data_IF_841609740357
#
_entry.id   IF_841609740357
#
_cell.length_a   1.000
_cell.length_b   1.000
_cell.length_c   1.000
_cell.angle_alpha   90.00
_cell.angle_beta   90.00
_cell.angle_gamma   90.00
#
_symmetry.space_group_name_H-M   'P 1'
#
loop_
_entity.id
_entity.type
_entity.pdbx_description
1 polymer ?
#
# COMPACT_ATOMS: atom_id res chain seq x y z
N UNK A 1 14.61 -31.10 -27.06
CA UNK A 1 15.72 -32.20 -26.98
C UNK A 1 16.69 -32.11 -26.23
N UNK A 2 16.66 -33.38 -25.50
CA UNK A 2 17.21 -33.26 -24.15
C UNK A 2 18.78 -33.17 -24.68
N UNK A 3 19.32 -32.35 -23.18
CA UNK A 3 20.82 -31.57 -23.41
C UNK A 3 21.64 -32.11 -22.01
N UNK A 4 20.68 -32.45 -20.78
CA UNK A 4 21.26 -32.86 -20.09
C UNK A 4 20.96 -34.36 -19.26
N UNK A 5 21.69 -35.17 -18.52
CA UNK A 5 21.12 -36.62 -17.88
C UNK A 5 21.74 -36.76 -16.90
N UNK A 6 20.78 -36.77 -15.62
CA UNK A 6 21.30 -37.23 -14.18
C UNK A 6 20.78 -38.41 -13.95
N UNK A 7 21.99 -39.27 -13.15
CA UNK A 7 21.48 -40.69 -12.99
C UNK A 7 22.22 -40.85 -11.67
N UNK A 8 21.45 -41.22 -10.90
CA UNK A 8 21.62 -41.42 -9.68
C UNK A 8 20.95 -42.71 -8.84
N UNK A 9 22.04 -43.34 -8.83
CA UNK A 9 22.25 -44.60 -8.59
C UNK A 9 22.58 -45.41 -7.15
N UNK A 10 22.10 -46.39 -6.52
CA UNK A 10 22.67 -46.80 -5.14
C UNK A 10 22.22 -47.21 -4.10
N UNK A 11 22.99 -48.10 -2.97
CA UNK A 11 22.08 -49.00 -2.31
C UNK A 11 21.17 -48.41 -1.55
N UNK A 12 20.09 -48.59 -0.61
CA UNK A 12 19.33 -48.46 0.70
C UNK A 12 20.48 -47.91 1.15
N UNK A 13 20.26 -46.85 1.62
CA UNK A 13 21.23 -45.80 3.02
C UNK A 13 20.48 -45.22 4.10
N UNK A 14 20.43 -44.79 5.08
CA UNK A 14 19.60 -44.94 6.20
C UNK A 14 19.80 -43.00 6.23
N UNK A 15 20.27 -42.53 5.40
CA UNK A 15 20.79 -40.87 4.96
C UNK A 15 20.23 -40.49 3.93
N UNK A 16 19.87 -41.09 3.00
CA UNK A 16 19.73 -41.01 1.64
C UNK A 16 18.51 -41.18 0.96
N UNK A 17 17.72 -40.21 0.70
CA UNK A 17 16.02 -40.52 -0.09
C UNK A 17 16.43 -40.13 -1.57
N UNK A 18 16.15 -40.84 -2.40
CA UNK A 18 16.57 -40.76 -3.77
C UNK A 18 15.67 -39.81 -4.57
N UNK A 19 14.58 -39.82 -3.97
CA UNK A 19 13.57 -38.78 -4.22
C UNK A 19 14.08 -37.45 -4.16
N UNK A 20 14.39 -37.18 -2.80
CA UNK A 20 14.77 -35.85 -1.96
C UNK A 20 15.89 -35.25 -3.58
N UNK A 21 16.90 -36.26 -3.58
CA UNK A 21 18.49 -36.20 -4.58
C UNK A 21 17.54 -35.67 -5.54
N UNK A 22 16.86 -36.44 -6.54
CA UNK A 22 16.37 -36.27 -7.54
C UNK A 22 16.04 -34.72 -7.41
N UNK A 23 14.67 -34.67 -6.50
CA UNK A 23 14.25 -33.20 -6.88
C UNK A 23 15.49 -31.72 -6.25
N UNK A 24 16.61 -32.57 -5.50
CA UNK A 24 17.76 -31.40 -5.16
C UNK A 24 17.87 -31.44 -6.98
N UNK A 25 18.73 -32.06 -7.54
CA UNK A 25 19.32 -31.96 -9.27
C UNK A 25 18.16 -31.11 -10.25
N UNK A 26 16.92 -31.52 -9.89
CA UNK A 26 16.00 -30.67 -10.22
C UNK A 26 16.29 -29.75 -10.59
N UNK A 27 15.66 -29.32 -9.29
CA UNK A 27 15.56 -27.81 -8.74
C UNK A 27 17.01 -26.92 -9.23
N UNK A 28 17.97 -27.62 -9.23
CA UNK A 28 20.17 -27.31 -9.15
C UNK A 28 19.52 -26.90 -10.95
N UNK A 29 19.22 -27.53 -12.02
CA UNK A 29 19.19 -27.45 -13.17
C UNK A 29 17.91 -26.81 -13.53
N UNK A 30 17.08 -26.33 -12.84
CA UNK A 30 16.19 -25.18 -12.71
C UNK A 30 16.42 -24.03 -12.73
N UNK A 31 17.43 -23.76 -12.00
CA UNK A 31 18.26 -22.51 -11.54
C UNK A 31 18.90 -21.97 -12.84
N UNK A 32 19.09 -20.56 -13.41
CA UNK A 32 19.23 -20.35 -14.39
C UNK A 32 20.52 -19.83 -14.50
N UNK A 33 21.59 -19.34 -13.85
CA UNK A 33 22.96 -19.30 -13.11
C UNK A 33 23.84 -20.59 -13.61
N UNK A 34 23.21 -21.39 -12.75
CA UNK A 34 23.26 -22.96 -12.90
C UNK A 34 23.46 -23.65 -14.18
N UNK A 35 21.99 -23.32 -14.83
CA UNK A 35 22.13 -24.37 -15.98
C UNK A 35 23.02 -23.62 -17.09
N UNK A 36 23.25 -22.05 -17.38
CA UNK A 36 24.17 -21.42 -18.54
C UNK A 36 25.48 -21.78 -18.38
N UNK A 37 26.22 -21.30 -16.84
CA UNK A 37 27.20 -22.19 -16.24
C UNK A 37 27.45 -23.69 -16.82
N UNK A 38 26.77 -24.65 -16.46
CA UNK A 38 26.68 -26.61 -16.66
C UNK A 38 27.08 -26.35 -18.28
N UNK A 39 25.90 -25.83 -19.37
CA UNK A 39 26.80 -25.31 -20.71
C UNK A 39 28.02 -25.15 -20.94
N UNK A 40 28.33 -24.06 -20.52
CA UNK A 40 30.09 -23.73 -20.38
C UNK A 40 31.08 -24.52 -19.56
N UNK A 41 30.80 -25.00 -19.05
CA UNK A 41 31.71 -26.08 -18.11
C UNK A 41 32.59 -26.90 -18.90
N UNK A 42 33.53 -26.92 -18.94
CA UNK A 42 34.46 -27.67 -19.54
C UNK A 42 35.00 -28.63 -19.04
N UNK A 43 34.86 -28.75 -17.54
CA UNK A 43 35.21 -29.43 -16.42
C UNK A 43 34.35 -30.13 -15.74
N UNK A 44 34.67 -31.20 -14.85
CA UNK A 44 34.32 -31.80 -13.54
C UNK A 44 34.31 -30.70 -12.04
N UNK A 45 35.22 -29.78 -11.86
CA UNK A 45 35.84 -29.10 -11.18
C UNK A 45 34.94 -27.38 -11.25
N UNK A 46 34.82 -27.17 -12.51
CA UNK A 46 33.64 -26.18 -12.80
C UNK A 46 32.14 -25.83 -12.42
N UNK A 47 31.58 -28.03 -12.80
CA UNK A 47 29.86 -28.09 -12.09
C UNK A 47 30.11 -27.64 -10.72
N UNK A 48 31.44 -28.51 -10.03
CA UNK A 48 31.45 -28.74 -8.58
C UNK A 48 31.21 -26.88 -8.02
N UNK A 49 32.19 -26.06 -8.28
CA UNK A 49 31.80 -24.84 -8.29
C UNK A 49 31.15 -23.29 -8.51
N UNK A 50 30.13 -24.31 -9.50
CA UNK A 50 28.83 -23.39 -9.62
C UNK A 50 27.65 -24.43 -8.61
N UNK A 51 27.91 -25.31 -8.22
CA UNK A 51 27.29 -25.89 -7.28
C UNK A 51 27.71 -25.09 -5.70
N UNK A 52 28.99 -25.32 -5.51
CA UNK A 52 29.35 -24.42 -4.20
C UNK A 52 28.58 -22.82 -4.44
N UNK A 53 28.84 -22.17 -5.19
CA UNK A 53 28.61 -21.14 -5.30
C UNK A 53 26.68 -21.31 -5.16
N UNK A 54 25.98 -22.29 -5.79
CA UNK A 54 24.36 -22.07 -5.72
C UNK A 54 24.23 -22.67 -3.94
N UNK A 55 25.02 -23.14 -3.41
CA UNK A 55 25.20 -23.23 -1.93
C UNK A 55 25.50 -21.87 -0.82
N UNK A 56 26.15 -21.19 -1.75
CA UNK A 56 26.50 -19.71 -0.67
C UNK A 56 25.59 -19.09 -1.51
N UNK A 57 24.59 -18.78 -2.32
CA UNK A 57 23.68 -18.09 -2.41
C UNK A 57 21.99 -18.92 -2.07
N UNK A 58 22.17 -20.18 -1.26
CA UNK A 58 20.45 -20.68 -0.45
C UNK A 58 20.22 -20.42 0.42
N UNK A 59 19.33 -19.87 0.63
CA UNK A 59 18.92 -19.65 1.95
C UNK A 59 18.17 -20.76 3.02
N UNK A 60 18.88 -21.27 4.31
CA UNK A 60 18.13 -22.61 4.92
C UNK A 60 17.31 -21.50 5.73
N UNK A 61 16.22 -22.10 6.01
CA UNK A 61 15.27 -21.50 6.80
C UNK A 61 15.01 -22.53 7.91
N UNK A 62 15.59 -22.11 9.09
CA UNK A 62 15.39 -23.15 10.50
C UNK A 62 13.70 -23.13 10.67
N UNK A 63 13.42 -24.34 10.94
CA UNK A 63 12.02 -24.75 11.74
C UNK A 63 11.39 -24.04 12.71
N UNK A 64 10.34 -23.43 12.36
CA UNK A 64 9.75 -21.99 12.95
C UNK A 64 8.51 -22.52 13.26
N UNK A 65 7.75 -22.10 14.66
CA UNK A 65 6.05 -22.72 14.68
C UNK A 65 5.30 -21.31 14.44
N UNK A 66 4.34 -21.67 12.88
CA UNK A 66 4.31 -20.61 12.40
C UNK A 66 5.51 -19.03 11.63
N UNK A 67 5.73 -19.00 10.99
CA UNK A 67 6.24 -17.82 10.62
C UNK A 67 5.13 -16.62 10.29
N UNK A 68 5.25 -15.73 10.93
CA UNK A 68 4.80 -14.48 10.57
C UNK A 68 4.82 -13.31 9.63
N UNK A 69 3.87 -12.89 8.72
CA UNK A 69 4.30 -12.17 8.21
C UNK A 69 5.33 -11.03 8.15
N UNK A 70 5.84 -10.70 9.47
CA UNK A 70 6.73 -9.91 10.12
C UNK A 70 8.32 -10.44 9.47
N UNK A 71 8.25 -12.19 10.22
CA UNK A 71 9.50 -12.77 10.09
C UNK A 71 10.00 -12.88 8.30
N UNK A 72 8.62 -13.24 7.71
CA UNK A 72 8.95 -13.48 6.40
C UNK A 72 9.75 -11.91 5.53
N UNK A 73 8.93 -10.75 6.12
CA UNK A 73 9.19 -9.75 5.62
C UNK A 73 10.84 -9.40 5.81
N UNK A 74 11.25 -9.54 6.72
CA UNK A 74 12.66 -9.66 7.42
C UNK A 74 13.59 -10.67 6.19
N UNK A 75 13.31 -11.27 6.04
CA UNK A 75 13.92 -12.13 4.84
C UNK A 75 14.08 -11.84 3.63
N UNK A 76 13.17 -11.22 3.44
CA UNK A 76 13.47 -9.88 1.39
C UNK A 76 14.63 -9.64 1.43
N UNK A 77 15.37 -8.76 2.45
CA UNK A 77 16.63 -7.91 2.29
C UNK A 77 17.37 -9.26 1.95
N UNK A 78 17.57 -9.86 3.05
CA UNK A 78 18.56 -10.90 2.68
C UNK A 78 18.54 -11.87 1.39
N UNK A 79 17.14 -12.53 0.52
CA UNK A 79 17.06 -13.07 -0.23
C UNK A 79 17.70 -12.09 -1.65
N UNK A 80 17.05 -10.88 -1.74
CA UNK A 80 17.75 -9.78 -2.34
C UNK A 80 19.24 -9.95 -2.35
N UNK A 81 20.11 -9.98 -1.42
CA UNK A 81 21.22 -9.64 -1.87
C UNK A 81 22.02 -10.71 -2.24
N UNK A 82 21.77 -12.23 -2.08
CA UNK A 82 21.96 -13.58 -2.21
C UNK A 82 21.27 -13.71 -3.64
N UNK A 83 20.81 -13.52 -4.21
CA UNK A 83 20.16 -13.44 -5.45
C UNK A 83 20.99 -12.10 -6.52
N UNK A 84 21.28 -11.21 -5.54
CA UNK A 84 22.07 -9.90 -6.34
C UNK A 84 23.54 -10.62 -6.55
N UNK A 85 24.38 -11.64 -5.94
CA UNK A 85 26.01 -11.91 -5.81
C UNK A 85 25.31 -12.69 -6.88
N UNK A 86 24.54 -14.04 -6.69
CA UNK A 86 24.41 -15.10 -7.50
C UNK A 86 24.82 -14.48 -9.04
N UNK A 87 23.79 -13.59 -9.62
CA UNK A 87 23.73 -13.03 -10.64
C UNK A 87 25.07 -12.03 -11.11
N UNK A 88 25.74 -11.24 -9.59
CA UNK A 88 26.78 -10.82 -9.97
C UNK A 88 28.70 -11.74 -10.50
N UNK A 89 28.12 -12.69 -10.19
CA UNK A 89 29.04 -13.88 -10.58
C UNK A 89 29.05 -14.35 -12.07
N UNK A 90 27.69 -14.44 -12.80
CA UNK A 90 27.58 -14.75 -14.15
C UNK A 90 27.13 -14.15 -14.87
N UNK A 91 27.52 -14.22 -16.31
CA UNK A 91 26.82 -13.70 -17.49
C UNK A 91 25.57 -13.42 -17.43
N UNK A 92 24.59 -14.60 -16.94
CA UNK A 92 23.15 -14.39 -16.95
C UNK A 92 22.71 -13.41 -16.19
N UNK A 93 21.07 -12.88 -17.04
CA UNK A 93 21.00 -11.76 -16.19
C UNK A 93 19.41 -12.31 -15.73
N UNK A 94 18.94 -11.68 -14.60
CA UNK A 94 17.80 -12.30 -13.96
C UNK A 94 16.32 -11.73 -14.56
N UNK A 95 15.78 -12.23 -14.77
CA UNK A 95 14.37 -12.75 -15.96
C UNK A 95 13.03 -11.67 -15.10
N UNK A 96 12.79 -10.74 -15.92
CA UNK A 96 11.73 -9.41 -15.16
C UNK A 96 10.68 -9.82 -14.86
N UNK A 97 10.10 -11.01 -15.19
CA UNK A 97 8.82 -11.39 -14.16
C UNK A 97 9.47 -11.82 -12.98
N UNK A 98 9.59 -12.60 -12.88
CA UNK A 98 10.32 -12.83 -10.96
C UNK A 98 10.62 -12.16 -10.13
N UNK A 99 10.98 -10.75 -10.24
CA UNK A 99 11.58 -9.63 -9.76
C UNK A 99 10.81 -9.02 -9.52
N UNK A 100 9.21 -8.86 -10.53
CA UNK A 100 8.56 -7.65 -10.07
C UNK A 100 7.55 -7.25 -8.89
N UNK A 101 7.75 -8.61 -7.92
CA UNK A 101 7.26 -8.08 -6.74
C UNK A 101 8.67 -8.30 -5.63
N UNK A 102 10.18 -8.44 -6.15
CA UNK A 102 11.28 -8.48 -5.32
C UNK A 102 11.74 -7.04 -5.05
N UNK A 103 11.37 -5.71 -6.37
CA UNK A 103 12.16 -4.82 -6.12
C UNK A 103 13.27 -4.75 -6.19
N UNK A 104 14.48 -5.25 -6.35
CA UNK A 104 15.68 -5.18 -6.99
C UNK A 104 16.28 -3.56 -7.36
N UNK A 105 15.36 -2.88 -8.11
CA UNK A 105 16.10 -1.53 -8.56
C UNK A 105 15.35 0.11 -7.35
N UNK A 106 15.11 -0.40 -6.23
CA UNK A 106 14.72 0.51 -5.38
C UNK A 106 15.37 1.26 -5.16
N UNK A 107 16.17 2.27 -6.23
CA UNK A 107 16.34 3.67 -5.99
C UNK A 107 15.21 4.82 -5.16
N UNK A 108 15.57 5.34 -4.29
CA UNK A 108 14.63 6.03 -3.35
C UNK A 108 13.95 7.15 -4.23
N UNK A 109 12.50 6.63 -4.57
CA UNK A 109 11.77 6.94 -5.13
C UNK A 109 10.93 6.43 -6.62
N UNK A 110 11.29 5.18 -6.74
CA UNK A 110 10.60 4.13 -7.30
C UNK A 110 9.64 3.36 -7.00
N UNK A 111 8.17 4.05 -7.62
CA UNK A 111 6.89 3.06 -7.42
C UNK A 111 7.17 1.55 -6.47
N UNK A 112 6.69 1.03 -6.10
CA UNK A 112 6.18 0.42 -4.91
C UNK A 112 7.33 -0.45 -4.07
N UNK A 113 8.44 0.49 -3.80
CA UNK A 113 9.07 -0.18 -2.35
C UNK A 113 7.81 0.22 -0.89
N UNK A 114 8.31 -0.58 0.42
CA UNK A 114 7.46 -0.55 1.72
C UNK A 114 7.68 0.99 1.27
N UNK A 115 6.68 1.45 1.53
CA UNK A 115 6.30 3.03 1.03
C UNK A 115 6.65 3.80 1.95
N UNK A 116 7.34 4.19 3.44
CA UNK A 116 7.29 4.40 4.23
C UNK A 116 6.48 6.07 4.45
N UNK A 117 5.42 6.12 5.14
CA UNK A 117 3.88 7.25 4.89
C UNK A 117 4.84 8.16 6.03
N UNK A 118 6.10 8.11 6.66
CA UNK A 118 6.55 9.36 7.21
C UNK A 118 7.91 9.64 6.91
N UNK A 119 8.52 9.22 5.74
CA UNK A 119 9.51 9.22 4.97
C UNK A 119 9.58 10.72 4.71
N UNK A 120 10.47 11.93 5.17
CA UNK A 120 10.46 12.88 4.82
C UNK A 120 11.19 13.79 2.92
N UNK A 121 10.40 14.21 2.26
CA UNK A 121 9.98 13.94 1.00
C UNK A 121 10.94 15.81 0.66
N UNK A 122 11.52 16.30 1.61
CA UNK A 122 12.52 17.58 1.50
C UNK A 122 12.41 18.55 0.07
N UNK A 123 10.54 18.40 -0.05
CA UNK A 123 10.24 19.30 -0.98
C UNK A 123 9.32 20.25 -0.14
N UNK A 124 9.28 21.28 -0.34
CA UNK A 124 7.47 22.16 -0.13
C UNK A 124 6.63 21.11 -0.65
N UNK A 125 5.52 20.95 0.35
CA UNK A 125 4.30 20.08 -0.04
C UNK A 125 4.97 18.62 -0.45
N UNK A 126 5.89 18.07 -0.98
CA UNK A 126 6.58 16.73 -1.42
C UNK A 126 5.59 15.90 -0.83
N UNK A 127 5.04 15.48 0.61
CA UNK A 127 4.53 14.59 0.85
C UNK A 127 2.70 14.90 -0.07
N UNK A 128 2.16 15.56 0.29
CA UNK A 128 1.29 16.02 -0.58
C UNK A 128 1.06 15.41 -2.03
N UNK A 129 2.20 15.96 -2.73
CA UNK A 129 2.35 15.55 -3.96
C UNK A 129 2.85 13.78 -4.01
N UNK A 130 2.83 13.41 -3.39
CA UNK A 130 3.45 11.98 -2.93
C UNK A 130 1.91 11.11 -3.12
N UNK A 131 1.12 11.61 -2.03
CA UNK A 131 -0.55 10.91 -1.79
C UNK A 131 -0.95 11.29 -3.39
N UNK A 132 -1.03 12.76 -3.52
CA UNK A 132 -1.77 12.71 -5.02
C UNK A 132 -1.19 11.56 -6.38
N UNK A 133 -0.38 11.42 -6.15
CA UNK A 133 0.41 10.14 -7.03
C UNK A 133 0.21 8.98 -7.50
N UNK A 134 0.01 8.62 -5.58
CA UNK A 134 -0.59 7.56 -5.22
C UNK A 134 -1.84 7.47 -5.53
N UNK A 135 -2.53 8.18 -4.87
CA UNK A 135 -4.35 8.12 -5.77
C UNK A 135 -4.92 8.18 -6.70
N UNK A 136 -4.33 9.00 -7.61
CA UNK A 136 -4.74 9.71 -8.90
C UNK A 136 -5.17 8.59 -10.14
N UNK A 137 -4.31 7.46 -9.61
CA UNK A 137 -4.37 6.41 -11.02
C UNK A 137 -5.67 5.14 -10.65
N UNK A 138 -6.31 5.14 -9.11
CA UNK A 138 -7.02 4.90 -8.57
C UNK A 138 -8.34 4.99 -8.89
N UNK A 139 -8.20 6.69 -9.43
CA UNK A 139 -9.57 7.31 -9.43
C UNK A 139 -10.25 6.77 -10.66
N UNK A 140 -9.94 6.40 -11.55
CA UNK A 140 -10.97 5.82 -12.56
C UNK A 140 -11.42 4.61 -12.38
N UNK A 141 -10.85 3.92 -11.32
CA UNK A 141 -11.03 2.33 -11.28
C UNK A 141 -12.70 2.50 -10.01
N UNK A 142 -12.46 3.50 -9.47
CA UNK A 142 -13.11 3.46 -8.43
C UNK A 142 -14.85 4.19 -8.85
N UNK A 143 -14.57 5.24 -10.07
CA UNK A 143 -15.95 5.23 -10.67
C UNK A 143 -16.68 4.00 -11.44
N UNK A 144 -15.80 3.05 -12.51
CA UNK A 144 -16.20 1.22 -12.65
C UNK A 144 -16.63 0.68 -11.56
N UNK A 145 -16.10 0.38 -10.52
CA UNK A 145 -15.99 -0.22 -9.38
C UNK A 145 -17.44 0.33 -8.02
N UNK A 146 -17.90 1.70 -8.51
CA UNK A 146 -19.16 2.34 -7.87
C UNK A 146 -20.64 1.38 -8.48
N UNK A 147 -20.20 0.75 -9.56
CA UNK A 147 -21.40 0.12 -10.36
C UNK A 147 -21.81 -1.25 -9.80
N UNK A 148 -22.06 -1.22 -8.61
CA UNK A 148 -22.69 -2.66 -7.44
C UNK A 148 -24.05 -2.25 -6.96
N UNK A 149 -24.87 -3.29 -6.87
CA UNK A 149 -26.22 -3.04 -6.29
C UNK A 149 -25.92 -3.03 -4.55
N UNK A 150 -24.76 -3.32 -4.12
CA UNK A 150 -24.42 -3.08 -2.53
C UNK A 150 -23.94 -1.33 -2.50
N UNK A 151 -23.47 -0.72 -3.73
CA UNK A 151 -23.30 0.31 -3.24
C UNK A 151 -24.85 1.29 -3.44
N UNK A 152 -25.71 0.98 -3.70
CA UNK A 152 -26.94 1.45 -4.06
C UNK A 152 -27.27 1.76 -2.63
N UNK A 153 -27.38 0.44 -1.71
CA UNK A 153 -28.22 0.44 -0.38
C UNK A 153 -26.95 1.27 0.34
N UNK A 154 -25.90 1.05 0.22
CA UNK A 154 -25.08 1.91 0.97
C UNK A 154 -25.07 3.74 1.00
N UNK A 155 -25.74 4.02 -0.37
CA UNK A 155 -25.94 5.57 -0.73
C UNK A 155 -27.53 6.03 0.00
N UNK A 156 -28.44 5.14 0.11
CA UNK A 156 -29.37 5.23 0.77
C UNK A 156 -29.26 5.49 2.41
N UNK A 157 -28.29 4.15 2.80
CA UNK A 157 -28.00 4.08 4.15
C UNK A 157 -27.48 5.73 4.84
N UNK A 158 -26.43 5.88 3.83
CA UNK A 158 -25.38 7.12 4.39
C UNK A 158 -25.94 8.29 4.44
N UNK A 159 -26.91 8.51 2.89
CA UNK A 159 -27.49 9.76 3.28
C UNK A 159 -28.70 10.19 4.25
N UNK A 160 -29.19 8.91 4.96
CA UNK A 160 -30.07 9.17 6.18
C UNK A 160 -29.44 9.59 7.21
N UNK A 161 -28.11 8.88 7.40
CA UNK A 161 -27.63 8.72 8.55
C UNK A 161 -26.43 10.21 8.35
N UNK A 162 -26.63 11.05 7.20
CA UNK A 162 -25.56 12.33 7.10
C UNK A 162 -27.28 12.91 7.21
N UNK A 163 -28.00 13.33 7.04
CA UNK A 163 -28.94 13.72 6.64
C UNK A 163 -29.75 13.99 8.18
N UNK A 164 -29.98 13.34 8.73
CA UNK A 164 -30.57 13.48 10.58
C UNK A 164 -29.84 13.98 11.17
N UNK A 165 -28.52 14.25 11.20
CA UNK A 165 -27.70 14.94 12.09
C UNK A 165 -27.58 16.38 11.56
N UNK A 166 -27.55 16.29 9.87
CA UNK A 166 -27.41 17.62 9.11
C UNK A 166 -28.74 18.29 9.58
N UNK A 167 -29.99 18.34 9.84
CA UNK A 167 -31.00 18.51 10.26
C UNK A 167 -31.22 19.54 11.44
N UNK A 168 -30.86 18.68 12.45
CA UNK A 168 -30.70 18.77 14.01
C UNK A 168 -29.88 19.24 14.58
N UNK A 169 -28.25 19.17 14.09
CA UNK A 169 -27.61 20.50 14.44
C UNK A 169 -27.68 21.69 13.68
N UNK A 170 -28.47 21.88 12.52
CA UNK A 170 -29.04 22.60 11.90
C UNK A 170 -29.88 24.00 12.35
N UNK A 171 -30.86 22.72 13.36
CA UNK A 171 -31.86 23.35 13.90
C UNK A 171 -31.48 23.95 15.21
N UNK A 172 -30.80 23.26 15.78
CA UNK A 172 -30.05 23.75 17.26
C UNK A 172 -29.34 25.25 17.12
N UNK A 173 -28.45 25.30 15.58
CA UNK A 173 -27.79 26.24 15.22
C UNK A 173 -28.41 27.08 14.63
N UNK A 174 -29.54 27.38 13.84
CA UNK A 174 -30.39 28.13 14.11
C UNK A 174 -31.09 28.92 14.91
N UNK A 175 -31.62 28.33 16.22
CA UNK A 175 -31.96 28.34 17.54
C UNK A 175 -31.15 29.56 18.56
N UNK A 176 -29.86 28.74 18.57
CA UNK A 176 -28.75 29.84 19.20
C UNK A 176 -28.27 30.89 18.38
N UNK A 177 -28.40 31.19 17.09
CA UNK A 177 -27.56 32.07 15.81
C UNK A 177 -28.62 33.01 15.47
N UNK A 178 -30.12 32.95 16.28
CA UNK A 178 -31.22 34.27 15.65
C UNK A 178 -31.34 34.04 14.48
N UNK A 179 -31.32 32.70 13.70
CA UNK A 179 -31.35 32.65 12.45
C UNK A 179 -30.66 32.89 11.28
N UNK A 180 -29.44 33.24 11.97
CA UNK A 180 -28.32 33.65 10.97
C UNK A 180 -27.58 32.76 10.68
N UNK A 181 -27.76 31.92 10.87
CA UNK A 181 -27.15 30.66 10.13
C UNK A 181 -28.36 29.43 10.53
N UNK A 182 -29.01 28.60 9.77
CA UNK A 182 -29.86 27.96 10.21
C UNK A 182 -29.39 26.49 9.01
N UNK A 183 -30.54 25.54 8.95
CA UNK A 183 -30.76 24.50 8.67
C UNK A 183 -30.15 24.62 6.63
N UNK A 184 -31.06 25.89 6.24
CA UNK A 184 -30.69 25.90 4.85
C UNK A 184 -28.64 26.03 4.20
N UNK A 185 -28.30 26.90 4.78
CA UNK A 185 -26.73 27.12 5.67
C UNK A 185 -26.18 25.79 5.33
N UNK A 186 -26.20 24.45 6.61
CA UNK A 186 -25.66 24.02 6.88
C UNK A 186 -25.88 22.98 5.92
N UNK A 187 -27.33 22.41 5.16
CA UNK A 187 -27.49 21.48 4.12
C UNK A 187 -26.27 21.99 3.01
N UNK A 188 -26.77 23.31 2.11
CA UNK A 188 -25.80 23.76 1.43
C UNK A 188 -23.91 23.61 1.85
N UNK A 189 -23.88 23.95 2.75
CA UNK A 189 -22.22 23.81 2.63
C UNK A 189 -22.06 22.05 3.14
N UNK A 190 -22.53 21.24 4.09
CA UNK A 190 -22.29 19.73 3.46
C UNK A 190 -22.68 18.93 2.23
N UNK A 191 -23.48 19.83 1.43
CA UNK A 191 -23.69 19.26 0.20
C UNK A 191 -22.18 19.58 -0.74
N UNK A 192 -22.08 20.78 -0.71
CA UNK A 192 -21.05 21.29 -1.55
C UNK A 192 -19.26 20.90 -0.99
N UNK A 193 -19.52 20.84 0.16
CA UNK A 193 -17.87 20.10 0.86
C UNK A 193 -17.99 18.23 0.65
N UNK A 194 -19.05 17.96 0.68
CA UNK A 194 -19.15 16.89 0.45
C UNK A 194 -18.63 15.91 -1.31
N UNK A 195 -19.48 16.74 -2.28
CA UNK A 195 -19.06 16.50 -3.27
C UNK A 195 -17.63 16.85 -3.73
N UNK A 196 -17.13 18.26 -3.28
CA UNK A 196 -15.94 18.30 -3.41
C UNK A 196 -14.23 18.00 -3.05
N UNK A 197 -15.18 17.36 -1.32
CA UNK A 197 -14.17 16.05 -1.03
C UNK A 197 -14.20 14.97 -1.44
N UNK A 198 -15.31 14.54 -1.67
CA UNK A 198 -15.71 13.05 -2.73
C UNK A 198 -14.83 13.16 -3.96
N UNK A 199 -14.44 14.18 -4.72
CA UNK A 199 -14.04 14.06 -5.99
C UNK A 199 -12.48 14.51 -6.00
N UNK A 200 -12.05 15.17 -4.50
CA UNK A 200 -10.61 16.01 -4.95
C UNK A 200 -9.83 14.96 -3.06
N UNK A 201 -10.75 14.29 -2.18
CA UNK A 201 -9.90 13.49 -1.36
C UNK A 201 -9.52 12.52 -1.54
N UNK A 202 -8.22 12.00 -0.67
CA UNK A 202 -7.17 11.18 -1.21
C UNK A 202 -8.33 9.83 -0.12
N UNK A 203 -9.45 9.87 0.50
CA UNK A 203 -10.34 9.39 0.61
C UNK A 203 -11.66 9.36 0.83
N UNK A 204 -12.48 9.12 -0.48
CA UNK A 204 -13.80 9.03 -0.74
C UNK A 204 -14.38 8.88 0.14
N UNK A 205 -14.03 7.67 0.80
CA UNK A 205 -14.89 6.89 1.90
C UNK A 205 -15.33 7.84 3.13
N UNK A 206 -14.71 9.14 3.68
CA UNK A 206 -15.12 9.92 4.78
C UNK A 206 -16.73 10.69 3.89
N UNK A 207 -17.19 10.53 5.50
CA UNK A 207 -18.29 11.57 5.03
C UNK A 207 -17.98 12.50 5.97
N UNK A 208 -17.71 13.24 5.65
CA UNK A 208 -17.49 15.21 6.21
C UNK A 208 -19.06 15.37 6.46
N UNK A 209 -19.36 16.05 7.55
CA UNK A 209 -20.25 16.53 8.35
C UNK A 209 -20.31 17.18 9.83
N UNK A 210 -21.59 18.24 10.03
CA UNK A 210 -21.18 18.68 11.37
C UNK A 210 -20.99 17.89 12.23
N UNK A 211 -20.71 18.17 13.67
CA UNK A 211 -20.13 17.73 14.80
C UNK A 211 -20.60 18.99 16.12
N UNK A 212 -20.93 18.10 17.17
CA UNK A 212 -21.23 18.96 18.56
C UNK A 212 -20.06 19.67 19.14
N UNK A 213 -18.84 19.77 18.71
CA UNK A 213 -17.99 20.99 19.40
C UNK A 213 -18.27 21.62 18.28
N UNK A 214 -18.42 21.70 17.08
CA UNK A 214 -18.71 22.78 16.16
C UNK A 214 -19.67 23.83 16.65
N UNK A 215 -20.79 23.08 16.73
CA UNK A 215 -22.21 23.65 17.27
C UNK A 215 -22.08 24.41 18.50
N UNK A 216 -21.31 23.74 19.77
CA UNK A 216 -20.68 24.44 20.99
C UNK A 216 -19.77 25.67 20.64
N UNK A 217 -18.81 26.34 20.19
CA UNK A 217 -18.06 26.99 19.30
C UNK A 217 -18.47 27.70 18.45
N UNK A 218 -19.91 27.87 17.82
CA UNK A 218 -20.25 28.95 17.15
C UNK A 218 -21.74 29.22 18.30
N UNK A 219 -22.15 28.59 19.37
CA UNK A 219 -22.55 29.57 20.19
C UNK A 219 -22.14 30.06 20.85
N UNK A 220 -21.04 29.90 21.47
CA UNK A 220 -20.06 30.47 22.19
C UNK A 220 -19.53 31.54 21.44
N UNK A 221 -19.18 31.35 20.02
CA UNK A 221 -18.29 32.65 18.88
C UNK A 221 -19.87 34.03 19.01
N UNK A 222 -21.23 33.40 18.92
CA UNK A 222 -22.40 34.23 18.56
C UNK A 222 -22.53 34.94 20.02
N UNK A 223 -22.76 34.28 21.28
CA UNK A 223 -22.52 34.85 22.70
C UNK A 223 -21.22 36.54 22.47
N UNK A 224 -19.89 35.79 22.21
CA UNK A 224 -19.64 36.02 22.29
C UNK A 224 -19.21 38.05 21.45
N UNK A 225 -19.62 37.69 20.47
CA UNK A 225 -20.19 38.54 18.98
C UNK A 225 -21.02 39.29 19.58
N UNK A 226 -22.15 38.64 19.90
CA UNK A 226 -22.81 39.98 20.44
C UNK A 226 -22.78 40.76 21.92
N UNK A 227 -22.03 40.06 23.03
CA UNK A 227 -21.70 41.03 23.84
C UNK A 227 -20.70 42.00 23.70
N UNK A 228 -20.21 41.91 22.48
CA UNK A 228 -18.82 43.23 22.04
C UNK A 228 -19.49 44.11 21.17
N UNK A 229 -20.71 43.80 20.83
CA UNK A 229 -21.05 44.40 19.64
C UNK A 229 -20.48 44.27 18.02
N UNK A 230 -19.51 43.04 18.38
CA UNK A 230 -19.04 42.46 16.78
C UNK A 230 -20.50 42.02 16.01
N UNK A 231 -19.91 42.04 14.18
CA UNK A 231 -21.03 41.52 13.86
C UNK A 231 -20.75 39.81 13.47
N UNK A 232 -21.74 39.00 14.08
CA UNK A 232 -21.52 38.03 13.72
C UNK A 232 -20.92 37.34 12.75
N UNK A 233 -21.25 37.32 11.69
CA UNK A 233 -21.18 36.90 10.02
C UNK A 233 -19.76 37.07 9.66
N UNK A 234 -19.65 38.81 10.12
CA UNK A 234 -17.89 39.11 9.50
C UNK A 234 -17.34 38.62 10.23
N UNK A 235 -17.36 38.62 11.37
CA UNK A 235 -16.34 38.12 12.67
C UNK A 235 -16.13 36.78 11.73
N UNK A 236 -16.86 35.80 11.73
CA UNK A 236 -16.69 34.35 11.16
C UNK A 236 -15.93 33.84 9.69
N UNK A 237 -16.54 35.32 8.98
CA UNK A 237 -15.32 35.37 7.65
C UNK A 237 -13.89 35.22 8.00
N UNK A 238 -13.72 36.43 9.28
CA UNK A 238 -12.17 36.26 9.58
C UNK A 238 -11.78 35.59 10.47
N UNK A 239 -12.56 34.35 10.82
CA UNK A 239 -11.65 33.47 11.20
C UNK A 239 -11.65 31.91 10.47
N UNK A 240 -12.43 31.80 9.01
CA UNK A 240 -11.80 31.45 8.03
C UNK A 240 -10.66 31.55 6.91
N UNK A 241 -10.02 32.78 7.15
CA UNK A 241 -8.74 33.19 6.50
C UNK A 241 -7.89 32.95 7.49
#
# INVERSE_FOLDING_TARGET
PVRFLFVLLGPEAPNTDYTQLGRAAATLMSERVFRVDAYMAQSKAELVRNLEGFLDCSLVLPPCEAPSEQALLSLVPVQKELLRRRYSQSPAKPEPRFYKGLDLYGAPGAPGGPDDPLQRTGLLFGGLVRDIRRRYPYYLSDITDAFSPQVLAAVIFIYFAALSPAITFGGLLGEKTQNMMGVSELLISTAVQGILFSLLGAQPLLVVGFSGPLLVFEEAFFSFCTNNNLEYIVGRVWIGF
#
